data_IF_082675610662
#
_entry.id   IF_082675610662
#
_cell.length_a   1.000
_cell.length_b   1.000
_cell.length_c   1.000
_cell.angle_alpha   90.00
_cell.angle_beta   90.00
_cell.angle_gamma   90.00
#
_symmetry.space_group_name_H-M   'P 1'
#
loop_
_entity.id
_entity.type
_entity.pdbx_description
1 polymer ?
#
# COMPACT_ATOMS: atom_id res chain seq x y z
N UNK A 1 12.10 9.64 11.53
CA UNK A 1 11.47 8.77 10.35
C UNK A 1 12.41 9.23 8.82
N UNK A 2 12.76 8.37 7.93
CA UNK A 2 13.28 8.05 7.21
C UNK A 2 14.72 9.35 7.17
N UNK A 3 15.76 8.49 8.22
CA UNK A 3 17.30 8.97 8.19
C UNK A 3 17.72 9.41 7.05
N UNK A 4 17.29 8.63 6.17
CA UNK A 4 17.86 8.50 4.54
C UNK A 4 17.45 10.15 3.94
N UNK A 5 16.60 10.82 4.12
CA UNK A 5 15.75 11.88 3.45
C UNK A 5 15.99 12.68 4.30
N UNK A 6 16.61 13.09 5.49
CA UNK A 6 17.06 14.07 6.40
C UNK A 6 16.76 15.79 5.63
N UNK A 7 16.13 16.32 6.09
CA UNK A 7 16.27 17.72 4.59
C UNK A 7 16.39 17.32 3.33
N UNK A 8 15.61 16.34 2.60
CA UNK A 8 15.61 16.00 1.73
C UNK A 8 14.23 15.63 1.18
N UNK A 9 13.07 16.74 0.95
CA UNK A 9 11.63 16.26 1.11
C UNK A 9 11.69 16.33 -0.59
N UNK A 10 12.55 16.93 -1.36
CA UNK A 10 12.07 16.28 -2.83
C UNK A 10 12.51 15.15 -2.63
N UNK A 11 13.49 14.31 -3.05
CA UNK A 11 14.21 13.54 -2.70
C UNK A 11 13.22 12.20 -2.34
N UNK A 12 12.73 12.73 -0.90
CA UNK A 12 11.23 11.37 -0.05
C UNK A 12 10.28 12.08 -1.75
N UNK A 13 9.85 12.98 -1.85
CA UNK A 13 8.41 12.97 -2.80
C UNK A 13 8.86 12.38 -4.05
N UNK A 14 9.93 12.54 -4.99
CA UNK A 14 10.36 12.09 -6.14
C UNK A 14 10.30 10.17 -5.94
N UNK A 15 10.51 9.76 -4.67
CA UNK A 15 11.15 8.35 -4.55
C UNK A 15 9.96 7.47 -4.00
N UNK A 16 8.81 8.37 -3.73
CA UNK A 16 7.09 8.09 -3.72
C UNK A 16 6.62 8.00 -4.99
N UNK A 17 6.35 9.17 -5.83
CA UNK A 17 6.09 9.24 -6.73
C UNK A 17 6.61 8.24 -7.99
N UNK A 18 7.70 7.68 -7.80
CA UNK A 18 8.19 7.14 -8.46
C UNK A 18 7.87 5.09 -8.37
N UNK A 19 7.43 5.11 -7.13
CA UNK A 19 7.18 4.15 -6.35
C UNK A 19 5.45 3.61 -7.09
N UNK A 20 4.64 4.73 -7.09
CA UNK A 20 2.92 4.44 -7.25
C UNK A 20 2.71 4.49 -8.95
N UNK A 21 3.52 5.63 -9.22
CA UNK A 21 2.74 6.52 -10.59
C UNK A 21 3.10 5.68 -11.82
N UNK A 22 4.44 5.09 -12.29
CA UNK A 22 4.68 3.95 -13.09
C UNK A 22 3.81 3.21 -13.44
N UNK A 23 3.68 2.37 -11.91
CA UNK A 23 2.96 0.78 -12.41
C UNK A 23 1.48 1.66 -12.35
N UNK A 24 1.23 2.20 -11.47
CA UNK A 24 -0.58 2.60 -11.83
C UNK A 24 -0.56 3.22 -13.27
N UNK A 25 0.06 3.90 -14.06
CA UNK A 25 -0.35 4.43 -15.52
C UNK A 25 -0.29 3.28 -16.28
N UNK A 26 0.92 2.03 -16.22
CA UNK A 26 0.57 0.68 -16.94
C UNK A 26 -0.69 -0.06 -16.96
N UNK A 27 -0.97 0.07 -15.17
CA UNK A 27 -2.38 -0.67 -15.19
C UNK A 27 -3.60 0.07 -15.95
N UNK A 28 -3.45 1.55 -15.68
CA UNK A 28 -4.22 2.56 -16.80
C UNK A 28 -4.63 2.35 -18.54
N UNK A 29 -3.48 1.99 -18.64
CA UNK A 29 -3.15 1.46 -20.50
C UNK A 29 -3.53 0.18 -20.57
N UNK A 30 -3.52 -0.53 -19.92
CA UNK A 30 -3.96 -2.35 -19.18
C UNK A 30 -5.30 -2.08 -19.31
N UNK A 31 -6.51 -1.21 -18.42
CA UNK A 31 -7.88 -1.66 -18.86
C UNK A 31 -8.35 -0.93 -19.88
N UNK A 32 -7.78 0.25 -20.17
CA UNK A 32 -7.73 1.01 -21.29
C UNK A 32 -8.03 0.09 -22.46
N UNK A 33 -7.00 -0.50 -22.90
CA UNK A 33 -6.95 -1.70 -23.80
C UNK A 33 -7.85 -2.83 -23.54
N UNK A 34 -8.08 -3.11 -22.26
CA UNK A 34 -9.38 -3.88 -22.76
C UNK A 34 -10.48 -3.06 -22.80
N UNK A 35 -10.97 -2.28 -22.65
CA UNK A 35 -12.30 -1.89 -22.93
C UNK A 35 -11.81 -1.40 -24.48
N UNK A 36 -11.40 -1.57 -25.03
CA UNK A 36 -10.57 -0.80 -26.56
C UNK A 36 -10.93 -2.07 -27.35
N UNK A 37 -10.52 -3.37 -26.41
CA UNK A 37 -10.68 -5.12 -26.53
C UNK A 37 -12.22 -4.87 -27.11
N UNK A 38 -13.33 -4.26 -26.12
CA UNK A 38 -14.69 -4.65 -25.79
C UNK A 38 -14.59 -6.02 -24.64
N UNK A 39 -13.61 -6.44 -23.95
CA UNK A 39 -13.92 -7.16 -22.92
C UNK A 39 -14.58 -6.38 -22.19
N UNK A 40 -15.59 -7.47 -21.36
CA UNK A 40 -16.47 -6.91 -20.05
C UNK A 40 -15.70 -6.47 -19.10
N UNK A 41 -15.80 -5.44 -18.37
CA UNK A 41 -15.08 -4.70 -17.27
C UNK A 41 -15.94 -5.88 -16.24
N UNK A 42 -15.32 -6.18 -14.88
CA UNK A 42 -15.23 -7.18 -14.01
C UNK A 42 -16.47 -6.37 -13.31
N UNK A 43 -16.56 -4.68 -13.00
CA UNK A 43 -17.45 -4.00 -12.32
C UNK A 43 -18.05 -2.74 -12.89
N UNK A 44 -19.07 -2.65 -12.84
CA UNK A 44 -19.31 -1.24 -13.38
C UNK A 44 -19.04 0.50 -13.02
N UNK A 45 -17.96 0.44 -11.64
CA UNK A 45 -17.45 1.28 -11.69
C UNK A 45 -16.20 1.63 -12.88
N UNK A 46 -15.59 0.21 -13.05
CA UNK A 46 -14.72 0.85 -14.48
C UNK A 46 -15.16 1.27 -15.87
N UNK A 47 -14.63 2.21 -16.14
CA UNK A 47 -14.80 3.07 -17.45
C UNK A 47 -13.76 3.88 -17.57
N UNK A 48 -14.32 4.53 -18.66
CA UNK A 48 -12.97 5.94 -19.41
C UNK A 48 -14.01 7.31 -18.71
N UNK A 49 -13.46 7.83 -17.45
CA UNK A 49 -13.83 8.86 -17.26
C UNK A 49 -13.77 9.68 -18.54
N UNK A 50 -14.06 11.19 -17.83
CA UNK A 50 -14.51 12.21 -19.13
C UNK A 50 -13.88 13.49 -18.25
N UNK A 51 -13.73 14.58 -18.84
CA UNK A 51 -13.09 15.80 -18.76
C UNK A 51 -12.31 15.94 -17.65
N UNK A 52 -12.73 16.84 -15.84
CA UNK A 52 -11.68 16.63 -14.94
C UNK A 52 -11.43 15.25 -14.24
N UNK A 53 -12.82 14.60 -14.35
CA UNK A 53 -12.57 12.97 -13.80
C UNK A 53 -11.77 12.42 -14.38
N UNK A 54 -11.17 12.83 -15.83
CA UNK A 54 -9.57 11.85 -16.43
C UNK A 54 -8.82 12.33 -15.79
N UNK A 55 -8.87 13.53 -15.88
CA UNK A 55 -7.57 14.41 -14.88
C UNK A 55 -7.11 13.97 -13.59
N UNK A 56 -8.31 13.84 -12.40
CA UNK A 56 -8.30 13.11 -11.36
C UNK A 56 -7.16 11.39 -11.09
N UNK A 57 -8.44 11.52 -12.39
CA UNK A 57 -7.90 9.57 -12.47
C UNK A 57 -6.39 9.54 -12.63
N UNK A 58 -6.00 10.08 -14.21
CA UNK A 58 -4.30 10.50 -14.49
C UNK A 58 -3.60 10.97 -13.13
N UNK A 59 -3.97 11.51 -12.16
CA UNK A 59 -2.79 12.50 -11.33
C UNK A 59 -3.41 11.55 -10.12
N UNK A 60 -4.29 10.17 -10.04
CA UNK A 60 -4.33 9.29 -8.92
C UNK A 60 -4.84 9.88 -7.59
N UNK A 61 -5.82 11.19 -8.10
CA UNK A 61 -6.93 11.69 -7.04
C UNK A 61 -8.31 11.29 -7.20
N UNK A 62 -8.61 10.05 -7.01
CA UNK A 62 -9.79 9.21 -7.04
C UNK A 62 -10.24 9.10 -5.59
N UNK A 63 -10.91 10.45 -5.32
CA UNK A 63 -11.87 9.73 -3.77
C UNK A 63 -12.84 9.07 -3.70
N UNK A 64 -13.93 9.62 -4.76
CA UNK A 64 -15.01 8.90 -4.47
C UNK A 64 -15.44 7.64 -5.55
N UNK A 65 -16.68 6.80 -5.14
CA UNK A 65 -16.94 5.58 -6.11
C UNK A 65 -17.69 5.86 -7.30
N UNK A 66 -18.59 7.21 -7.26
CA UNK A 66 -19.68 7.73 -7.91
C UNK A 66 -19.48 7.83 -9.78
N UNK A 67 -18.14 7.91 -9.82
CA UNK A 67 -18.01 8.19 -11.67
C UNK A 67 -17.22 6.92 -12.28
N UNK A 68 -17.58 6.58 -13.38
CA UNK A 68 -16.56 5.55 -14.32
C UNK A 68 -15.17 6.10 -13.50
N UNK A 69 -14.00 5.01 -13.02
CA UNK A 69 -12.95 5.19 -13.03
C UNK A 69 -11.67 3.97 -13.53
N UNK A 70 -10.30 4.51 -14.29
CA UNK A 70 -9.48 3.23 -14.67
C UNK A 70 -9.90 2.19 -13.40
N UNK A 71 -9.14 2.66 -12.37
CA UNK A 71 -9.05 2.05 -11.38
C UNK A 71 -9.49 1.82 -10.30
N UNK A 72 -10.68 1.02 -9.80
CA UNK A 72 -11.32 1.30 -8.45
C UNK A 72 -10.40 1.02 -6.96
N UNK A 73 -9.61 0.41 -7.20
CA UNK A 73 -8.43 0.63 -6.19
C UNK A 73 -7.61 1.92 -5.89
N UNK A 74 -8.12 2.19 -7.03
CA UNK A 74 -7.12 4.11 -6.96
C UNK A 74 -7.49 4.80 -5.40
N UNK A 75 -8.75 4.88 -5.14
CA UNK A 75 -8.72 5.79 -4.05
C UNK A 75 -8.00 5.15 -2.55
N UNK A 76 -7.47 4.04 -2.60
CA UNK A 76 -6.87 3.61 -1.32
C UNK A 76 -5.00 4.40 -1.34
N UNK A 77 -4.60 4.20 -2.28
CA UNK A 77 -3.56 4.93 -2.67
C UNK A 77 -3.53 6.85 -3.18
N UNK A 78 -4.82 7.02 -2.88
CA UNK A 78 -5.47 8.26 -2.76
C UNK A 78 -4.84 8.88 -1.23
N UNK A 79 -5.24 8.30 -0.57
CA UNK A 79 -5.26 7.43 1.13
C UNK A 79 -3.45 7.93 1.19
N UNK A 80 -2.63 7.11 0.73
CA UNK A 80 -1.32 7.07 0.68
C UNK A 80 -1.02 8.09 0.98
N UNK A 81 -0.96 8.99 -0.68
CA UNK A 81 -0.25 10.20 -1.03
C UNK A 81 -0.72 11.13 0.48
N UNK A 82 -1.92 11.28 0.75
CA UNK A 82 -2.08 12.41 1.22
C UNK A 82 -1.52 12.10 3.00
N UNK A 83 -1.10 10.89 3.25
CA UNK A 83 -0.29 10.82 4.72
C UNK A 83 1.62 10.50 4.24
N UNK A 84 1.24 10.24 2.90
CA UNK A 84 2.66 10.76 2.51
C UNK A 84 3.54 12.21 2.84
N UNK A 85 2.70 13.18 2.08
CA UNK A 85 2.33 14.10 2.52
C UNK A 85 2.32 14.77 4.00
N UNK A 86 1.84 14.42 4.94
CA UNK A 86 1.72 14.42 6.35
C UNK A 86 3.17 14.12 6.95
N UNK A 87 3.82 12.80 6.41
CA UNK A 87 4.81 12.17 7.03
C UNK A 87 5.58 12.94 6.78
N UNK A 88 5.76 13.53 5.10
CA UNK A 88 6.73 14.11 4.65
C UNK A 88 7.49 15.83 5.13
N UNK A 89 6.04 16.33 6.11
CA UNK A 89 5.94 17.94 6.85
C UNK A 89 6.10 17.23 8.02
N UNK A 90 6.09 16.02 8.73
CA UNK A 90 6.56 15.35 10.01
C UNK A 90 5.84 15.11 11.21
N UNK A 91 4.81 14.78 10.67
CA UNK A 91 3.57 14.03 11.69
C UNK A 91 3.89 12.89 12.69
N UNK A 92 4.93 12.19 11.74
CA UNK A 92 5.54 10.45 12.63
C UNK A 92 6.99 11.23 12.82
N UNK A 93 7.50 12.37 12.76
CA UNK A 93 9.07 12.79 13.04
C UNK A 93 9.54 11.89 14.58
N UNK A 94 9.10 12.26 15.85
CA UNK A 94 9.26 11.67 16.84
C UNK A 94 8.37 11.07 17.28
N UNK A 95 8.90 9.76 18.45
CA UNK A 95 7.55 8.77 19.25
C UNK A 95 6.34 9.60 19.56
N UNK A 96 6.81 10.69 20.19
CA UNK A 96 5.40 11.70 20.98
C UNK A 96 4.47 12.00 19.41
N UNK A 97 4.64 12.60 18.47
CA UNK A 97 3.75 13.15 17.65
C UNK A 97 3.46 11.41 16.89
N UNK A 98 4.02 10.41 16.98
CA UNK A 98 3.65 9.29 16.16
C UNK A 98 1.98 9.13 17.18
N UNK A 99 2.28 8.91 18.25
CA UNK A 99 1.69 8.34 19.40
C UNK A 99 0.61 9.58 19.64
N UNK A 100 0.37 10.43 19.59
CA UNK A 100 -0.61 11.73 19.39
C UNK A 100 -1.25 11.32 18.40
N UNK A 101 -0.39 11.23 16.51
CA UNK A 101 -1.28 11.32 15.54
C UNK A 101 -2.49 9.67 15.89
N UNK A 102 -1.65 8.42 16.24
CA UNK A 102 -2.34 7.42 16.63
C UNK A 102 -3.56 7.30 17.70
N UNK A 103 -3.57 7.94 18.50
CA UNK A 103 -4.49 8.70 19.43
C UNK A 103 -5.52 8.97 18.76
N UNK A 104 -5.31 10.26 18.25
CA UNK A 104 -6.23 11.26 17.12
C UNK A 104 -7.03 10.28 15.93
N UNK A 105 -6.37 9.01 15.46
CA UNK A 105 -6.84 8.17 14.65
C UNK A 105 -7.36 7.29 15.29
N UNK A 106 -7.21 6.83 16.35
CA UNK A 106 -8.62 6.20 16.94
C UNK A 106 -9.98 6.92 17.42
N UNK A 107 -9.34 7.89 18.12
CA UNK A 107 -10.54 8.84 18.45
C UNK A 107 -11.50 8.97 17.15
N UNK A 108 -10.94 9.22 16.16
CA UNK A 108 -11.61 9.43 15.40
C UNK A 108 -12.10 8.28 14.68
N UNK A 109 -11.62 7.10 14.57
CA UNK A 109 -12.42 5.87 14.08
C UNK A 109 -13.95 5.41 15.27
N UNK A 110 -13.23 5.69 16.40
CA UNK A 110 -14.44 5.49 17.57
C UNK A 110 -15.47 6.68 17.36
N UNK A 111 -14.94 7.81 17.22
CA UNK A 111 -16.49 9.05 16.82
C UNK A 111 -17.31 8.18 15.87
N UNK A 112 -16.68 8.31 14.87
CA UNK A 112 -17.12 8.18 13.27
C UNK A 112 -17.95 6.60 13.51
N UNK A 113 -17.57 5.75 13.85
CA UNK A 113 -18.13 4.19 14.31
C UNK A 113 -19.26 4.29 15.06
N UNK A 114 -19.44 5.25 15.88
CA UNK A 114 -20.42 5.52 16.70
C UNK A 114 -21.29 6.89 16.17
N UNK A 115 -21.18 7.28 15.18
CA UNK A 115 -21.51 8.58 15.33
C UNK A 115 -21.88 9.06 13.67
N UNK A 116 -20.99 8.22 12.56
CA UNK A 116 -21.66 8.58 11.52
C UNK A 116 -22.86 7.24 11.37
N UNK A 117 -23.81 7.22 9.64
CA UNK A 117 -24.19 6.39 9.48
C UNK A 117 -23.29 4.79 8.71
N UNK A 118 -23.80 3.84 8.81
CA UNK A 118 -23.19 2.14 8.56
C UNK A 118 -22.54 2.68 6.97
N UNK A 119 -23.24 3.11 6.17
CA UNK A 119 -23.28 3.68 4.89
C UNK A 119 -22.07 4.62 5.19
N UNK A 120 -21.31 5.55 5.89
CA UNK A 120 -21.15 6.60 5.32
C UNK A 120 -19.65 6.73 4.89
N UNK A 121 -18.98 7.31 4.16
CA UNK A 121 -17.47 7.10 3.24
C UNK A 121 -16.88 7.14 4.38
N UNK A 122 -16.89 8.01 5.77
CA UNK A 122 -15.94 8.17 6.68
C UNK A 122 -15.52 7.44 7.24
N UNK A 123 -16.53 5.96 7.39
CA UNK A 123 -15.91 5.16 7.85
C UNK A 123 -14.67 4.06 7.06
N UNK A 124 -14.96 4.33 5.70
CA UNK A 124 -13.98 3.43 5.26
C UNK A 124 -12.75 4.23 3.76
N UNK A 125 -13.81 4.39 2.93
CA UNK A 125 -13.00 5.77 1.75
C UNK A 125 -12.24 6.98 2.06
N UNK A 126 -12.83 7.49 3.09
CA UNK A 126 -12.18 9.07 3.82
C UNK A 126 -10.35 8.57 4.12
N UNK A 127 -9.74 9.62 3.82
CA UNK A 127 -8.23 9.81 4.07
C UNK A 127 -8.18 9.69 5.53
N UNK A 128 -9.01 10.20 6.39
CA UNK A 128 -9.01 9.99 7.80
C UNK A 128 -9.40 8.86 8.28
N UNK A 129 -9.98 8.02 7.24
CA UNK A 129 -10.34 6.87 7.62
C UNK A 129 -9.14 5.27 7.91
N UNK A 130 -8.45 6.22 6.51
CA UNK A 130 -7.16 5.63 6.24
C UNK A 130 -5.70 6.19 7.26
N UNK A 131 -6.02 7.00 8.49
CA UNK A 131 -5.13 7.56 9.11
C UNK A 131 -4.36 6.54 10.21
N UNK A 132 -5.67 5.43 10.57
CA UNK A 132 -4.79 4.53 11.77
C UNK A 132 -3.97 3.85 11.40
N UNK A 133 -4.06 2.82 10.13
CA UNK A 133 -3.23 1.97 10.18
C UNK A 133 -1.73 2.71 9.92
N UNK A 134 -1.59 4.23 9.29
CA UNK A 134 -0.64 4.71 8.96
C UNK A 134 0.18 5.22 10.43
N UNK A 135 -0.74 5.94 11.34
CA UNK A 135 -0.01 6.30 12.54
C UNK A 135 -0.13 5.21 13.41
N UNK A 136 -0.41 3.86 13.14
CA UNK A 136 -0.28 2.56 14.12
C UNK A 136 1.28 2.13 13.46
N UNK A 137 1.35 1.99 12.01
CA UNK A 137 2.73 1.67 11.35
C UNK A 137 4.02 2.76 12.01
N UNK A 138 3.75 4.21 11.94
CA UNK A 138 4.53 5.10 12.22
C UNK A 138 4.93 4.84 13.91
N UNK A 139 4.08 4.54 14.51
CA UNK A 139 3.67 4.41 16.21
C UNK A 139 4.85 3.19 16.88
N UNK A 140 4.74 2.10 15.51
CA UNK A 140 5.53 0.46 15.93
C UNK A 140 7.10 0.93 15.53
N UNK A 141 7.51 1.41 14.38
CA UNK A 141 8.28 1.92 14.19
C UNK A 141 9.31 2.53 15.08
N UNK A 142 8.45 3.75 15.72
CA UNK A 142 9.40 4.33 17.03
C UNK A 142 9.55 3.18 18.38
N UNK A 143 8.55 1.94 18.34
CA UNK A 143 8.81 1.41 19.58
C UNK A 143 9.35 0.14 19.02
N UNK A 144 9.93 -0.18 17.58
CA UNK A 144 10.41 -1.22 17.49
C UNK A 144 11.31 -2.01 18.08
N UNK A 145 12.63 -1.00 18.88
CA UNK A 145 13.20 -1.78 19.75
C UNK A 145 12.70 -2.37 21.50
N UNK A 146 11.43 -2.26 21.40
CA UNK A 146 10.80 -3.04 22.36
C UNK A 146 10.52 -4.09 22.63
N UNK A 147 10.81 -4.60 20.88
CA UNK A 147 10.24 -6.20 20.99
C UNK A 147 11.25 -6.96 21.19
N UNK A 148 11.21 -8.24 21.83
CA UNK A 148 12.51 -8.65 21.57
C UNK A 148 13.19 -9.73 20.26
N UNK A 149 14.39 -9.97 19.93
CA UNK A 149 14.71 -10.27 18.58
C UNK A 149 14.53 -12.37 19.12
N UNK A 150 14.44 -12.19 20.41
CA UNK A 150 14.56 -13.69 21.00
C UNK A 150 12.75 -14.13 20.75
N UNK A 151 11.93 -13.28 20.75
CA UNK A 151 10.28 -13.69 21.01
C UNK A 151 10.10 -13.60 19.43
N UNK A 152 10.57 -12.98 18.45
CA UNK A 152 10.06 -12.21 17.26
C UNK A 152 9.64 -13.83 16.41
N UNK A 153 9.84 -14.93 16.16
CA UNK A 153 9.79 -16.23 15.41
C UNK A 153 8.29 -16.39 16.67
N UNK A 154 8.28 -16.39 17.58
CA UNK A 154 6.93 -16.86 18.75
C UNK A 154 5.99 -15.48 18.07
N UNK A 155 6.11 -14.72 18.08
CA UNK A 155 5.45 -13.12 17.98
C UNK A 155 4.87 -13.38 16.55
N UNK A 156 5.63 -13.73 15.49
CA UNK A 156 5.39 -14.04 14.03
C UNK A 156 4.48 -14.96 13.21
N UNK A 157 4.58 -16.41 14.32
CA UNK A 157 3.59 -17.33 14.22
C UNK A 157 2.44 -16.98 14.73
N UNK A 158 2.31 -16.71 16.63
CA UNK A 158 1.21 -15.92 16.96
C UNK A 158 0.24 -15.10 16.13
N UNK A 159 0.69 -13.99 15.31
CA UNK A 159 0.25 -13.25 14.93
C UNK A 159 -0.37 -13.71 13.33
N UNK A 160 0.61 -14.44 12.72
CA UNK A 160 0.34 -15.45 11.58
C UNK A 160 -1.21 -15.94 11.80
N UNK A 161 -1.56 -16.89 12.78
CA UNK A 161 -2.61 -17.39 13.88
C UNK A 161 -3.40 -16.67 13.71
N UNK A 162 -3.26 -15.52 14.73
CA UNK A 162 -4.38 -14.37 14.63
C UNK A 162 -4.84 -13.99 13.15
N UNK A 163 -3.89 -13.34 12.52
CA UNK A 163 -4.37 -13.19 10.86
C UNK A 163 -5.18 -13.95 10.52
N UNK A 164 -5.02 -15.55 10.29
CA UNK A 164 -5.65 -16.28 9.66
C UNK A 164 -7.00 -16.36 10.25
N UNK A 165 -7.08 -16.57 11.36
CA UNK A 165 -8.29 -16.31 12.60
C UNK A 165 -9.30 -15.07 11.95
N UNK A 166 -9.06 -14.13 12.25
CA UNK A 166 -9.37 -12.67 11.61
C UNK A 166 -10.17 -13.54 9.83
N UNK A 167 -9.52 -14.11 9.24
CA UNK A 167 -9.85 -14.01 8.18
C UNK A 167 -10.79 -14.81 7.38
N UNK A 168 -10.55 -16.27 8.37
CA UNK A 168 -12.08 -16.97 8.73
C UNK A 168 -13.00 -16.38 9.70
N UNK A 169 -13.02 -16.02 10.65
CA UNK A 169 -14.32 -15.44 11.27
C UNK A 169 -15.10 -14.58 10.45
N UNK A 170 -14.20 -13.62 9.37
CA UNK A 170 -14.84 -11.98 8.91
C UNK A 170 -15.44 -12.90 7.65
N UNK A 171 -14.87 -14.18 7.14
CA UNK A 171 -15.79 -14.64 6.04
C UNK A 171 -16.67 -15.17 6.62
N UNK A 172 -17.34 -15.71 7.31
CA UNK A 172 -18.63 -16.15 7.71
C UNK A 172 -19.41 -15.06 8.11
N UNK A 173 -19.31 -14.15 8.24
CA UNK A 173 -20.00 -12.63 8.15
C UNK A 173 -21.14 -12.53 9.89
N UNK A 174 -20.69 -12.81 10.79
CA UNK A 174 -21.00 -13.21 12.00
C UNK A 174 -20.71 -11.77 12.74
N UNK A 175 -19.67 -10.98 12.03
CA UNK A 175 -19.50 -9.49 12.93
C UNK A 175 -18.81 -9.18 11.80
N UNK A 176 -19.16 -7.82 11.32
CA UNK A 176 -17.87 -7.21 9.92
C UNK A 176 -16.43 -6.27 10.84
N UNK A 177 -16.72 -5.96 12.11
CA UNK A 177 -15.97 -4.86 12.17
C UNK A 177 -14.67 -5.34 13.55
N UNK A 178 -15.38 -6.56 14.33
CA UNK A 178 -14.10 -7.14 15.20
C UNK A 178 -12.97 -7.51 14.70
N UNK A 179 -13.27 -8.19 13.29
CA UNK A 179 -12.50 -9.40 12.45
C UNK A 179 -11.54 -7.89 11.92
N UNK A 180 -11.96 -6.83 11.62
CA UNK A 180 -11.04 -5.97 10.59
C UNK A 180 -10.22 -5.11 11.38
N UNK A 181 -10.76 -4.58 12.91
CA UNK A 181 -9.38 -3.92 13.36
C UNK A 181 -8.61 -4.79 14.32
N UNK A 182 -9.18 -6.39 14.46
CA UNK A 182 -8.12 -7.22 15.38
C UNK A 182 -7.09 -7.56 14.07
N UNK A 183 -7.52 -7.98 13.00
CA UNK A 183 -6.73 -7.59 11.78
C UNK A 183 -5.54 -6.59 11.90
N UNK A 184 -6.09 -5.13 11.79
CA UNK A 184 -5.40 -4.35 12.01
C UNK A 184 -4.49 -4.51 12.77
N UNK A 185 -4.53 -4.38 14.11
CA UNK A 185 -3.31 -4.84 15.53
C UNK A 185 -2.94 -6.17 15.77
N UNK A 186 -3.32 -7.29 14.49
CA UNK A 186 -2.72 -8.37 14.55
C UNK A 186 -1.37 -8.06 13.66
N UNK A 187 -1.48 -7.52 12.68
CA UNK A 187 -0.36 -6.96 11.53
C UNK A 187 0.58 -6.60 12.02
N UNK A 188 0.58 -5.31 13.44
CA UNK A 188 1.61 -4.88 13.61
C UNK A 188 2.61 -5.80 14.27
N UNK A 189 2.76 -6.71 15.08
CA UNK A 189 3.21 -6.89 15.54
C UNK A 189 3.98 -8.01 14.68
N UNK A 190 3.42 -8.74 13.79
CA UNK A 190 3.18 -9.43 12.43
C UNK A 190 4.98 -8.57 11.70
N UNK A 191 4.17 -7.12 11.74
CA UNK A 191 5.43 -6.85 10.72
C UNK A 191 6.91 -6.41 11.23
N UNK A 192 6.61 -5.76 12.30
CA UNK A 192 7.95 -5.52 13.64
C UNK A 192 8.88 -7.17 13.46
N UNK A 193 8.28 -8.45 13.86
CA UNK A 193 8.66 -9.80 13.52
C UNK A 193 9.56 -9.77 12.51
N UNK A 194 8.65 -9.89 11.15
CA UNK A 194 9.25 -9.89 10.23
C UNK A 194 10.32 -8.90 9.73
N UNK A 195 10.53 -8.10 10.13
CA UNK A 195 11.37 -6.93 10.35
C UNK A 195 12.91 -7.11 10.95
N UNK A 196 12.33 -7.89 12.33
CA UNK A 196 13.71 -8.08 12.86
C UNK A 196 14.43 -9.50 12.61
N UNK A 197 13.54 -10.41 11.90
CA UNK A 197 13.80 -11.69 11.43
C UNK A 197 14.32 -10.95 10.20
N UNK A 198 13.67 -10.89 9.04
CA UNK A 198 14.56 -10.51 8.12
C UNK A 198 15.69 -9.70 8.62
N UNK A 199 16.79 -9.10 9.24
CA UNK A 199 17.88 -8.51 10.03
C UNK A 199 19.01 -9.83 9.66
N UNK A 200 18.60 -10.99 10.27
CA UNK A 200 19.41 -11.89 10.28
C UNK A 200 19.36 -13.59 8.91
N UNK A 201 18.46 -12.61 8.17
CA UNK A 201 18.56 -13.78 7.04
C UNK A 201 19.27 -13.59 5.85
N UNK A 202 19.75 -14.43 5.28
CA UNK A 202 20.65 -14.70 4.19
C UNK A 202 20.69 -13.51 3.22
N UNK A 203 21.50 -13.25 2.61
CA UNK A 203 21.07 -12.31 1.54
C UNK A 203 20.17 -12.62 0.15
N UNK A 204 20.67 -14.35 -0.09
CA UNK A 204 19.57 -14.93 -1.17
C UNK A 204 18.00 -14.95 -0.98
N UNK A 205 18.01 -14.89 0.21
CA UNK A 205 16.41 -14.97 1.08
C UNK A 205 15.86 -13.68 1.11
N UNK A 206 16.94 -12.92 1.66
CA UNK A 206 16.38 -11.09 1.71
C UNK A 206 16.24 -10.87 -0.19
N UNK A 207 16.84 -11.55 -0.90
CA UNK A 207 16.43 -11.37 -2.26
C UNK A 207 15.10 -11.59 -3.04
N UNK A 208 14.63 -13.01 -2.46
CA UNK A 208 13.29 -13.76 -3.20
C UNK A 208 12.35 -12.74 -2.16
N UNK A 209 12.38 -12.74 -0.76
CA UNK A 209 11.43 -11.97 -0.18
C UNK A 209 11.12 -10.24 -0.72
N UNK A 210 11.94 -10.14 -0.95
CA UNK A 210 11.89 -8.86 -2.17
C UNK A 210 10.97 -8.65 -3.12
N UNK A 211 11.59 -9.66 -4.30
CA UNK A 211 10.68 -10.05 -5.38
C UNK A 211 9.64 -10.39 -5.32
N UNK A 212 9.19 -11.33 -4.22
CA UNK A 212 7.63 -11.28 -4.06
C UNK A 212 7.31 -10.52 -3.27
N UNK A 213 8.23 -9.79 -2.34
CA UNK A 213 7.54 -8.28 -2.02
C UNK A 213 6.96 -7.20 -3.21
N UNK A 214 7.71 -7.09 -4.27
CA UNK A 214 7.59 -6.01 -5.12
C UNK A 214 6.24 -6.75 -5.94
N UNK A 215 5.91 -7.68 -6.03
CA UNK A 215 4.60 -8.29 -6.62
C UNK A 215 3.25 -7.48 -6.12
N UNK A 216 3.15 -7.29 -4.76
CA UNK A 216 2.09 -7.07 -3.75
C UNK A 216 1.19 -5.53 -3.87
N UNK A 217 2.37 -4.68 -4.81
CA UNK A 217 1.51 -3.62 -5.35
C UNK A 217 1.05 -3.65 -6.62
N UNK A 218 1.70 -4.10 -7.33
CA UNK A 218 1.19 -4.66 -9.13
C UNK A 218 -0.30 -5.11 -9.16
N UNK A 219 -0.12 -6.42 -8.21
CA UNK A 219 -1.10 -7.07 -7.95
C UNK A 219 -2.26 -6.62 -7.85
N UNK A 220 -2.31 -5.66 -6.02
CA UNK A 220 -3.20 -4.63 -5.69
C UNK A 220 -3.71 -4.15 -7.02
N UNK A 221 -3.12 -3.23 -7.78
CA UNK A 221 -3.83 -2.30 -8.66
C UNK A 221 -4.30 -3.47 -9.90
N UNK A 222 -3.67 -4.29 -10.48
CA UNK A 222 -4.34 -5.34 -11.68
C UNK A 222 -5.42 -6.33 -11.48
N UNK A 223 -5.89 -7.03 -10.00
CA UNK A 223 -6.74 -7.66 -9.46
C UNK A 223 -7.69 -7.45 -10.78
N UNK A 224 -8.68 -6.49 -10.72
CA UNK A 224 -9.52 -6.10 -11.44
C UNK A 224 -10.00 -6.13 -12.92
N UNK A 225 -8.21 -5.87 -13.33
CA UNK A 225 -8.17 -5.90 -15.00
C UNK A 225 -8.28 -7.68 -15.24
N UNK A 226 -7.47 -7.97 -14.12
CA UNK A 226 -7.33 -9.73 -14.44
C UNK A 226 -8.34 -10.37 -14.17
N UNK A 227 -9.28 -9.81 -13.40
CA UNK A 227 -10.93 -10.36 -13.57
C UNK A 227 -11.53 -10.14 -14.67
N UNK A 228 -11.50 -8.92 -15.55
CA UNK A 228 -11.68 -9.06 -16.92
C UNK A 228 -11.84 -10.30 -17.37
N UNK A 229 -10.60 -10.11 -18.00
CA UNK A 229 -9.58 -10.96 -18.58
C UNK A 229 -10.15 -12.83 -18.17
N UNK A 230 -10.06 -13.41 -17.21
CA UNK A 230 -10.63 -14.23 -16.48
C UNK A 230 -12.00 -14.52 -16.44
N UNK A 231 -12.94 -13.89 -16.40
CA UNK A 231 -13.98 -14.07 -16.68
C UNK A 231 -14.50 -13.75 -17.86
N UNK A 232 -13.89 -13.34 -18.66
CA UNK A 232 -14.00 -13.33 -20.61
C UNK A 232 -13.70 -14.32 -21.38
N UNK A 233 -12.46 -14.98 -20.64
CA UNK A 233 -11.53 -16.35 -21.85
C UNK A 233 -12.24 -17.51 -20.68
N UNK A 234 -13.19 -17.14 -19.99
CA UNK A 234 -13.39 -18.98 -18.95
C UNK A 234 -14.69 -18.71 -19.76
N UNK A 235 -15.00 -19.80 -20.10
CA UNK A 235 -16.51 -20.42 -21.03
C UNK A 235 -17.31 -20.51 -19.63
N UNK A 236 -17.07 -20.93 -18.57
CA UNK A 236 -17.56 -21.24 -17.25
C UNK A 236 -17.56 -20.07 -16.54
N UNK A 237 -18.60 -19.43 -15.54
CA UNK A 237 -19.30 -18.80 -15.03
C UNK A 237 -18.55 -19.15 -13.60
N UNK A 238 -17.27 -19.33 -13.75
CA UNK A 238 -16.11 -19.35 -12.24
C UNK A 238 -17.07 -19.08 -11.03
N UNK A 239 -17.32 -19.30 -10.01
CA UNK A 239 -17.74 -19.08 -8.95
C UNK A 239 -16.55 -20.35 -8.30
N UNK A 240 -16.93 -19.28 -6.48
CA UNK A 240 -16.13 -20.23 -5.68
C UNK A 240 -14.52 -19.97 -5.80
N UNK A 241 -13.52 -21.11 -5.44
CA UNK A 241 -12.06 -21.08 -5.25
C UNK A 241 -11.47 -21.43 -6.49
N UNK A 242 -11.99 -21.46 -7.38
CA UNK A 242 -11.60 -21.61 -9.11
C UNK A 242 -11.67 -19.93 -9.59
N UNK A 243 -12.24 -19.62 -9.30
CA UNK A 243 -12.10 -18.14 -9.73
C UNK A 243 -11.29 -17.46 -9.16
N UNK A 244 -11.32 -17.36 -8.05
CA UNK A 244 -9.68 -17.10 -7.02
C UNK A 244 -8.62 -17.04 -7.37
N UNK A 245 -8.31 -18.37 -7.69
CA UNK A 245 -7.04 -18.84 -8.32
C UNK A 245 -6.44 -19.02 -9.31
N UNK A 246 -7.71 -18.45 -10.52
CA UNK A 246 -7.90 -18.23 -11.56
C UNK A 246 -7.21 -16.42 -11.73
N UNK A 247 -8.12 -15.68 -11.18
CA UNK A 247 -7.58 -14.41 -11.07
C UNK A 247 -6.34 -14.06 -10.34
N UNK A 248 -6.61 -14.77 -8.87
CA UNK A 248 -5.23 -14.72 -8.59
C UNK A 248 -3.51 -15.05 -9.28
N UNK A 249 -3.65 -15.82 -9.75
CA UNK A 249 -2.96 -16.53 -10.98
C UNK A 249 -2.40 -15.43 -12.58
N UNK A 250 -3.89 -15.04 -13.25
CA UNK A 250 -4.03 -13.91 -13.98
C UNK A 250 -3.10 -12.72 -13.05
N UNK A 251 -3.52 -12.10 -12.40
CA UNK A 251 -3.07 -10.98 -11.22
C UNK A 251 -1.63 -11.10 -11.18
N UNK A 252 -1.30 -12.31 -10.84
CA UNK A 252 0.47 -12.16 -10.65
C UNK A 252 1.10 -12.13 -11.82
N UNK A 253 0.58 -12.59 -12.72
CA UNK A 253 1.56 -13.03 -14.17
C UNK A 253 1.54 -11.56 -14.69
N UNK A 254 0.62 -10.61 -14.46
CA UNK A 254 0.57 -9.48 -14.67
C UNK A 254 1.35 -8.52 -14.39
N UNK A 255 1.88 -8.41 -12.50
CA UNK A 255 2.12 -8.32 -11.46
C UNK A 255 3.62 -8.48 -12.14
N UNK A 256 3.93 -9.62 -12.24
CA UNK A 256 5.68 -9.83 -12.88
C UNK A 256 5.68 -9.25 -14.54
N UNK A 257 4.78 -9.19 -15.43
CA UNK A 257 4.84 -8.30 -16.46
C UNK A 257 5.24 -6.84 -15.99
N UNK A 258 4.28 -6.30 -15.25
CA UNK A 258 4.61 -5.24 -14.87
C UNK A 258 5.88 -4.83 -14.22
N UNK A 259 6.02 -5.48 -12.94
CA UNK A 259 7.54 -5.54 -12.75
C UNK A 259 8.91 -5.27 -13.61
N UNK A 260 8.64 -6.32 -14.59
CA UNK A 260 9.90 -6.56 -15.72
C UNK A 260 9.58 -5.23 -16.18
N UNK A 261 8.66 -4.89 -16.89
CA UNK A 261 8.97 -3.67 -17.67
C UNK A 261 9.28 -1.83 -17.00
N UNK A 262 8.50 -1.90 -15.58
CA UNK A 262 8.44 -0.61 -15.41
C UNK A 262 9.14 -0.72 -14.04
N UNK A 263 8.86 -1.76 -13.25
CA UNK A 263 9.22 -1.43 -11.71
C UNK A 263 11.19 -2.06 -11.44
N UNK A 264 11.59 -2.59 -12.25
CA UNK A 264 13.26 -3.03 -12.38
C UNK A 264 13.78 -1.73 -13.25
N UNK A 265 13.22 -0.81 -13.99
CA UNK A 265 14.11 0.04 -14.55
C UNK A 265 13.64 1.13 -13.59
N UNK A 266 12.70 1.81 -13.12
CA UNK A 266 12.32 2.64 -12.39
C UNK A 266 12.92 2.38 -10.71
N UNK A 267 13.00 0.98 -10.35
CA UNK A 267 14.01 0.68 -9.25
C UNK A 267 15.49 1.32 -9.04
N UNK A 268 15.89 1.21 -10.62
CA UNK A 268 17.35 1.66 -10.87
C UNK A 268 17.42 3.24 -10.20
N UNK A 269 16.53 4.08 -10.90
CA UNK A 269 16.21 5.36 -10.65
C UNK A 269 15.73 5.34 -9.51
N UNK A 270 14.98 5.00 -8.42
CA UNK A 270 14.98 4.93 -6.97
C UNK A 270 16.15 4.64 -6.44
N UNK A 271 16.77 3.89 -6.60
CA UNK A 271 18.45 3.54 -5.42
C UNK A 271 18.93 4.97 -5.84
N UNK A 272 19.46 5.37 -6.79
CA UNK A 272 20.13 6.20 -7.37
C UNK A 272 19.63 8.03 -6.56
N UNK A 273 18.41 7.77 -6.21
CA UNK A 273 17.53 8.81 -5.40
C UNK A 273 18.14 8.98 -3.91
N UNK A 274 18.19 7.36 -3.55
CA UNK A 274 18.33 7.31 -2.03
C UNK A 274 19.35 7.22 -2.04
N UNK A 275 20.30 7.12 -2.82
CA UNK A 275 21.82 7.09 -2.19
C UNK A 275 22.39 8.19 -2.50
N UNK A 276 21.70 9.62 -3.10
CA UNK A 276 22.29 11.38 -2.99
C UNK A 276 22.81 11.93 -1.47
N UNK A 277 23.59 12.10 -1.58
CA UNK A 277 24.61 12.87 -0.65
C UNK A 277 23.33 14.07 -0.46
N UNK A 278 23.56 14.77 1.28
CA UNK A 278 22.53 15.85 1.37
C UNK A 278 23.59 16.75 0.93
N UNK A 279 23.07 18.07 0.24
CA UNK A 279 23.72 19.22 -0.56
C UNK A 279 24.58 20.18 -0.07
N UNK A 280 24.24 20.19 1.21
CA UNK A 280 25.35 20.85 2.30
C UNK A 280 26.68 20.12 2.83
N UNK A 281 27.26 18.57 2.58
CA UNK A 281 28.21 18.37 2.75
C UNK A 281 29.39 18.38 1.75
N UNK A 282 28.59 18.86 0.39
CA UNK A 282 29.56 19.47 -0.86
C UNK A 282 30.43 20.24 -0.80
N UNK A 283 30.24 21.20 0.70
CA UNK A 283 31.11 22.39 1.10
C UNK A 283 31.52 22.58 1.86
N UNK A 284 32.56 22.20 2.40
CA UNK A 284 33.49 22.62 3.62
C UNK A 284 35.05 22.37 3.01
N UNK A 285 35.43 22.93 1.61
CA UNK A 285 37.00 23.23 2.44
C UNK A 285 37.47 23.49 3.41
N UNK A 286 37.96 22.12 3.84
CA UNK A 286 38.96 22.63 4.83
C UNK A 286 39.86 23.70 4.55
N UNK A 287 40.10 24.57 5.05
CA UNK A 287 40.78 25.54 5.52
C UNK A 287 41.76 25.34 6.25
N UNK A 288 42.70 24.20 5.29
CA UNK A 288 43.89 23.26 6.23
C UNK A 288 44.91 24.81 6.55
N UNK A 289 44.86 26.07 7.46
CA UNK A 289 45.51 26.99 8.38
C UNK A 289 46.26 26.37 9.10
N UNK A 290 47.73 25.66 8.59
CA UNK A 290 49.18 25.75 9.66
C UNK A 290 49.40 26.95 10.43
#
# INVERSE_FOLDING_TARGET
>A
MDTTYKGRIKDFALNRFLRLFPTYWFTIALVVLLIYLNIPVSRQDIGIPEGWELVRALLYVNHWKDNPTFITTGWAVTNEIVWYVAIAFGISKTPARSVTWLAVSIIFTVSVMLLAPHSSDLRYFSPLAGSLPFAYGASLYHFRSRFSDTKAKRTAVVSSIALALCLVVGSLKWIDLIPRYAFLVASGPMAVSLYLLGRKTRERQRNRDRVIGDLSYPIYLNHYAAASLVVWISPFHLKSIALFLAVFTASTLIAFATNFVIDRNVGKIRNRIRQRKPRTEAYSPVLDNR
#
